data_IF_186217820836
#
_entry.id   IF_186217820836
#
_cell.length_a   1.000
_cell.length_b   1.000
_cell.length_c   1.000
_cell.angle_alpha   90.00
_cell.angle_beta   90.00
_cell.angle_gamma   90.00
#
_symmetry.space_group_name_H-M   'P 1'
#
loop_
_entity.id
_entity.type
_entity.pdbx_description
1 polymer ?
#
# COMPACT_ATOMS: atom_id res chain seq x y z
N UNK A 1 -7.68 7.05 -3.36
CA UNK A 1 -6.48 7.36 -4.97
C UNK A 1 -5.93 6.38 -5.10
N UNK A 2 -5.32 7.01 -6.55
CA UNK A 2 -4.15 5.59 -6.87
C UNK A 2 -3.22 5.45 -6.33
N UNK A 3 -2.26 4.46 -6.23
CA UNK A 3 -0.97 4.32 -5.33
C UNK A 3 0.53 4.62 -6.56
N UNK A 4 -0.19 5.04 -7.61
CA UNK A 4 0.59 5.51 -8.93
C UNK A 4 1.66 4.54 -9.30
N UNK A 5 2.33 3.12 -8.69
CA UNK A 5 3.36 2.54 -8.78
C UNK A 5 2.96 1.18 -10.25
N UNK A 6 1.46 0.89 -10.23
CA UNK A 6 1.56 0.25 -11.99
C UNK A 6 1.46 0.61 -12.80
N UNK A 7 2.05 -0.03 -13.81
CA UNK A 7 2.01 0.17 -15.39
C UNK A 7 3.37 1.60 -15.31
N UNK A 8 2.68 2.66 -16.75
CA UNK A 8 4.02 3.43 -17.17
C UNK A 8 3.92 4.24 -16.13
N UNK A 9 3.67 4.37 -14.93
CA UNK A 9 4.17 5.47 -14.17
C UNK A 9 4.81 4.87 -12.97
N UNK A 10 4.80 3.86 -12.72
CA UNK A 10 5.72 3.22 -11.55
C UNK A 10 7.05 2.26 -11.76
N UNK A 11 6.60 1.27 -12.95
CA UNK A 11 7.69 0.38 -13.20
C UNK A 11 9.23 1.06 -14.00
N UNK A 12 8.97 1.99 -14.60
CA UNK A 12 10.12 2.14 -15.42
C UNK A 12 10.43 3.67 -14.41
N UNK A 13 12.06 3.40 -14.02
CA UNK A 13 12.40 4.50 -13.21
C UNK A 13 12.78 6.12 -13.98
N UNK A 14 12.38 6.00 -14.78
CA UNK A 14 12.29 7.45 -15.63
C UNK A 14 11.06 8.22 -14.68
N UNK A 15 10.25 7.15 -14.60
CA UNK A 15 9.03 8.04 -14.36
C UNK A 15 8.44 7.87 -12.30
N UNK A 16 9.53 7.24 -11.82
CA UNK A 16 9.58 7.87 -10.24
C UNK A 16 8.89 8.82 -9.51
N UNK A 17 9.84 10.00 -9.98
CA UNK A 17 9.11 11.74 -9.30
C UNK A 17 7.63 10.96 -9.60
N UNK A 18 7.06 11.08 -10.74
CA UNK A 18 5.02 10.86 -10.80
C UNK A 18 4.14 9.96 -10.18
N UNK A 19 5.33 8.69 -9.95
CA UNK A 19 4.82 7.63 -9.13
C UNK A 19 4.75 8.01 -7.39
N UNK A 20 5.86 8.75 -7.13
CA UNK A 20 5.49 9.01 -5.92
C UNK A 20 4.53 9.89 -5.63
N UNK A 21 4.72 11.60 -6.68
CA UNK A 21 3.90 12.58 -6.25
C UNK A 21 2.18 11.94 -6.49
N UNK A 22 1.72 10.82 -7.27
CA UNK A 22 0.50 10.24 -7.09
C UNK A 22 -0.01 9.88 -5.89
N UNK A 23 1.29 8.72 -5.21
CA UNK A 23 0.78 8.56 -3.79
C UNK A 23 0.69 9.46 -2.98
N UNK A 24 1.69 10.34 -2.90
CA UNK A 24 1.62 11.72 -1.91
C UNK A 24 0.48 12.46 -1.66
N UNK A 25 -0.39 12.24 -2.91
CA UNK A 25 -1.78 13.24 -3.01
C UNK A 25 -2.34 12.57 -1.83
N UNK A 26 -2.78 10.97 -1.25
CA UNK A 26 -3.52 10.98 -0.47
C UNK A 26 -2.87 9.71 -0.07
N UNK A 27 -2.68 9.03 -0.29
CA UNK A 27 -2.09 7.33 -0.12
C UNK A 27 -1.37 7.28 1.15
N UNK A 28 -0.01 7.69 0.52
CA UNK A 28 1.43 7.69 1.61
C UNK A 28 0.94 8.47 2.85
N UNK A 29 0.52 10.16 3.12
CA UNK A 29 0.23 10.67 4.10
C UNK A 29 -1.37 9.97 4.57
N UNK A 30 -2.14 9.08 4.78
CA UNK A 30 -3.31 8.50 4.99
C UNK A 30 -2.60 7.29 5.90
N UNK A 31 -1.20 6.65 5.28
CA UNK A 31 -1.22 5.48 5.74
C UNK A 31 0.22 5.96 6.92
N UNK A 32 0.90 7.01 6.71
CA UNK A 32 2.02 7.51 7.64
C UNK A 32 1.03 7.97 9.00
N UNK A 33 -0.35 8.91 8.66
CA UNK A 33 -1.35 9.26 9.91
C UNK A 33 -2.14 7.79 10.85
N UNK A 34 -1.94 6.77 10.04
CA UNK A 34 -2.65 5.54 11.01
C UNK A 34 -1.69 5.49 11.81
N UNK A 35 -2.49 5.05 13.03
CA UNK A 35 -2.10 4.23 13.77
C UNK A 35 -0.86 2.93 13.96
N UNK A 36 -0.06 2.93 14.86
CA UNK A 36 1.19 1.74 14.28
C UNK A 36 0.34 0.58 14.37
N UNK A 37 -0.72 0.45 15.07
CA UNK A 37 -1.08 -1.05 15.10
C UNK A 37 -2.24 -0.99 14.12
N UNK A 38 -2.46 -0.07 13.40
CA UNK A 38 -3.68 -0.15 11.95
C UNK A 38 -3.38 -0.76 11.34
N UNK A 39 -4.03 -1.84 10.83
CA UNK A 39 -3.81 -2.42 9.92
C UNK A 39 -4.41 -2.33 8.58
N UNK A 40 -3.49 -2.63 7.66
CA UNK A 40 -3.36 -1.72 6.50
C UNK A 40 -3.67 -2.69 5.11
N UNK A 41 -4.77 -2.63 4.46
CA UNK A 41 -5.21 -3.91 3.06
C UNK A 41 -5.51 -3.04 2.04
N UNK A 42 -4.45 -3.69 1.17
CA UNK A 42 -4.55 -3.26 -0.28
C UNK A 42 -4.29 -4.82 -1.45
N UNK A 43 -5.11 -5.03 -1.68
CA UNK A 43 -5.22 -6.15 -2.86
C UNK A 43 -4.00 -6.42 -3.75
N UNK A 44 -4.06 -5.20 -4.79
CA UNK A 44 -3.21 -4.64 -5.54
C UNK A 44 -1.80 -5.24 -4.85
N UNK A 45 -0.67 -5.82 -5.70
CA UNK A 45 0.79 -6.12 -5.33
C UNK A 45 1.35 -5.19 -5.35
N UNK A 46 0.81 -3.84 -7.09
CA UNK A 46 1.96 -2.84 -6.94
C UNK A 46 0.94 -1.41 -6.07
N UNK A 47 0.41 -1.88 -5.01
CA UNK A 47 -0.21 -0.66 -4.39
C UNK A 47 0.68 -1.37 -2.46
N UNK A 48 0.50 -2.38 -2.58
CA UNK A 48 1.47 -3.39 -1.55
C UNK A 48 3.12 -2.49 -1.71
N UNK A 49 3.36 -2.71 -2.85
CA UNK A 49 4.67 -2.54 -2.65
C UNK A 49 4.96 -0.63 -2.47
N UNK A 50 4.29 0.02 -2.68
CA UNK A 50 4.28 1.12 -3.18
C UNK A 50 4.19 1.72 -1.56
N UNK A 51 3.39 1.11 -1.05
CA UNK A 51 2.95 1.18 0.43
C UNK A 51 4.25 0.79 1.40
N UNK A 52 4.72 -0.22 1.31
CA UNK A 52 6.31 -0.57 1.67
C UNK A 52 6.94 0.52 1.20
N UNK A 53 7.63 0.31 0.26
CA UNK A 53 8.62 1.56 -0.63
C UNK A 53 8.69 2.97 0.30
N UNK A 54 7.07 3.85 -0.13
CA UNK A 54 6.85 4.42 0.14
C UNK A 54 6.60 5.37 2.00
N UNK A 55 6.51 4.12 2.71
CA UNK A 55 6.37 4.56 4.35
C UNK A 55 6.90 3.50 5.17
N UNK A 56 7.51 2.15 4.86
CA UNK A 56 7.79 1.60 5.30
C UNK A 56 6.90 0.28 6.09
N UNK A 57 5.46 0.75 5.83
CA UNK A 57 4.27 0.20 6.72
C UNK A 57 4.09 -1.50 5.45
N UNK A 58 3.81 -2.49 6.39
CA UNK A 58 3.41 -3.72 5.62
C UNK A 58 1.75 -3.52 5.14
N UNK A 59 1.51 -3.70 4.42
CA UNK A 59 0.04 -3.42 3.61
C UNK A 59 -0.72 -5.13 3.34
N UNK A 60 -1.53 -5.59 3.59
CA UNK A 60 -2.17 -7.07 3.77
C UNK A 60 -3.09 -7.16 2.81
N UNK A 61 -2.93 -8.65 1.81
CA UNK A 61 -4.25 -8.73 0.77
C UNK A 61 -5.61 -9.35 2.03
N UNK A 62 -6.58 -8.66 1.64
CA UNK A 62 -7.68 -8.97 2.33
C UNK A 62 -8.09 -10.20 2.78
N UNK A 63 -7.73 -11.44 1.69
CA UNK A 63 -7.52 -12.47 2.42
C UNK A 63 -6.53 -13.19 3.31
N UNK A 64 -5.66 -12.96 3.34
CA UNK A 64 -4.42 -12.89 4.39
C UNK A 64 -5.52 -12.22 6.15
N UNK A 65 -6.16 -10.99 6.17
CA UNK A 65 -6.80 -10.40 6.79
C UNK A 65 -8.34 -11.16 7.09
N UNK A 66 -8.82 -11.90 6.08
CA UNK A 66 -9.85 -13.30 6.52
C UNK A 66 -9.34 -14.49 6.93
N UNK A 67 -8.14 -14.58 6.61
CA UNK A 67 -7.52 -15.71 7.15
C UNK A 67 -6.97 -15.61 8.52
N UNK A 68 -6.62 -14.62 8.97
CA UNK A 68 -6.40 -14.52 10.78
C UNK A 68 -7.89 -14.31 11.48
N UNK A 69 -8.60 -13.56 10.60
CA UNK A 69 -9.63 -13.66 11.18
C UNK A 69 -10.68 -14.88 11.52
N UNK A 70 -10.40 -15.70 10.83
CA UNK A 70 -10.71 -17.36 10.74
C UNK A 70 -9.79 -18.22 11.51
N UNK A 71 -8.76 -17.96 12.00
CA UNK A 71 -8.03 -18.50 12.90
C UNK A 71 -7.87 -18.13 14.49
N UNK A 72 -8.53 -16.54 14.59
CA UNK A 72 -9.12 -15.99 15.56
C UNK A 72 -10.16 -16.79 16.29
N UNK A 73 -11.01 -17.17 15.54
CA UNK A 73 -12.53 -17.91 15.94
C UNK A 73 -12.61 -19.47 16.42
N UNK A 74 -11.59 -19.99 16.13
CA UNK A 74 -10.98 -21.04 16.57
C UNK A 74 -10.36 -21.04 17.98
#
# INVERSE_FOLDING_TARGET
>A
SCCGMAGAFGYEARHYDVSMAMAEISLLPSVRASPPDALIIADGFSCRHQIRDGTGREALHAARVLELALQMKQ
#
